data_IF_854843602309
#
_entry.id   IF_854843602309
#
_cell.length_a   1.000
_cell.length_b   1.000
_cell.length_c   1.000
_cell.angle_alpha   90.00
_cell.angle_beta   90.00
_cell.angle_gamma   90.00
#
_symmetry.space_group_name_H-M   'P 1'
#
loop_
_entity.id
_entity.type
_entity.pdbx_description
1 polymer ?
#
# COMPACT_ATOMS: atom_id res chain seq x y z
N UNK A 1 -7.64 -26.30 -10.90
CA UNK A 1 -6.15 -26.32 -9.73
C UNK A 1 -6.24 -27.91 -9.79
N UNK A 2 -7.32 -28.85 -9.06
CA UNK A 2 -7.28 -29.79 -8.54
C UNK A 2 -7.05 -30.61 -9.55
N UNK A 3 -7.73 -30.79 -10.50
CA UNK A 3 -7.35 -31.81 -12.19
C UNK A 3 -6.10 -31.89 -12.84
N UNK A 4 -5.29 -30.48 -12.22
CA UNK A 4 -4.07 -29.99 -13.27
C UNK A 4 -2.78 -30.01 -11.94
N UNK A 5 -3.29 -30.42 -10.73
CA UNK A 5 -2.15 -30.90 -9.44
C UNK A 5 -1.63 -29.58 -9.09
N UNK A 6 -2.51 -28.22 -9.59
CA UNK A 6 -1.92 -26.91 -9.41
C UNK A 6 -2.52 -26.24 -7.71
N UNK A 7 -1.46 -26.04 -7.04
CA UNK A 7 -2.18 -25.72 -5.47
C UNK A 7 -2.39 -24.58 -5.70
N UNK A 8 -3.51 -24.16 -4.87
CA UNK A 8 -3.87 -22.80 -5.33
C UNK A 8 -4.59 -22.30 -4.10
N UNK A 9 -4.07 -21.25 -3.59
CA UNK A 9 -4.25 -20.53 -2.09
C UNK A 9 -4.98 -19.05 -1.70
N UNK A 10 -6.02 -19.00 -1.08
CA UNK A 10 -6.80 -17.83 -1.45
C UNK A 10 -6.08 -16.26 -0.84
N UNK A 11 -5.64 -15.66 -1.29
CA UNK A 11 -5.33 -14.01 -1.20
C UNK A 11 -5.39 -13.67 0.38
N UNK A 12 -5.29 -12.90 1.21
CA UNK A 12 -5.52 -12.59 2.26
C UNK A 12 -5.44 -10.89 1.87
N UNK A 13 -6.97 -10.51 2.52
CA UNK A 13 -7.44 -8.56 2.16
C UNK A 13 -7.50 -8.60 3.85
N UNK A 14 -6.93 -7.22 3.87
CA UNK A 14 -7.32 -6.66 5.46
C UNK A 14 -8.59 -5.97 5.12
N UNK A 15 -9.68 -7.09 5.39
CA UNK A 15 -10.95 -6.76 5.31
C UNK A 15 -11.71 -6.91 6.97
N UNK A 16 -11.97 -7.11 7.65
CA UNK A 16 -12.92 -7.22 8.53
C UNK A 16 -14.48 -7.82 8.06
N UNK A 17 -14.19 -9.10 8.53
CA UNK A 17 -15.58 -10.10 8.07
C UNK A 17 -16.52 -10.82 9.40
N UNK A 18 -16.32 -9.76 10.71
CA UNK A 18 -16.82 -9.89 11.79
C UNK A 18 -16.85 -8.70 12.66
N UNK A 19 -17.61 -8.43 13.08
CA UNK A 19 -18.04 -7.23 14.25
C UNK A 19 -16.74 -7.11 15.38
N UNK A 20 -15.98 -6.09 15.50
CA UNK A 20 -14.82 -6.26 16.22
C UNK A 20 -14.95 -4.49 16.98
N UNK A 21 -15.64 -3.58 17.04
CA UNK A 21 -15.96 -2.22 17.04
C UNK A 21 -17.24 -1.95 16.93
N UNK A 22 -17.74 -0.66 17.15
CA UNK A 22 -19.19 -0.05 16.86
C UNK A 22 -18.71 0.94 15.58
N UNK A 23 -17.36 1.61 15.67
CA UNK A 23 -16.96 2.43 14.54
C UNK A 23 -16.78 1.80 13.00
N UNK A 24 -16.59 0.57 12.94
CA UNK A 24 -16.36 -0.03 11.49
C UNK A 24 -17.23 -1.12 11.31
N UNK A 25 -18.11 -1.26 10.12
CA UNK A 25 -18.80 -2.06 9.45
C UNK A 25 -18.37 -3.47 9.09
N UNK A 26 -18.77 -4.41 9.07
CA UNK A 26 -18.71 -5.64 8.56
C UNK A 26 -18.90 -5.22 6.56
N UNK A 27 -17.73 -6.25 5.98
CA UNK A 27 -17.76 -6.15 4.67
C UNK A 27 -19.09 -6.85 4.55
N UNK A 28 -19.81 -6.29 3.58
CA UNK A 28 -21.12 -7.07 3.03
C UNK A 28 -20.77 -7.76 1.40
N UNK A 29 -19.74 -7.63 1.26
CA UNK A 29 -19.61 -8.02 -0.55
C UNK A 29 -19.61 -7.18 -1.52
N UNK A 30 -19.77 -6.29 -1.48
CA UNK A 30 -20.45 -5.17 -2.48
C UNK A 30 -19.19 -4.87 -3.60
N UNK A 31 -17.75 -5.25 -3.51
CA UNK A 31 -16.76 -5.64 -4.52
C UNK A 31 -16.70 -4.06 -4.96
N UNK A 32 -16.63 -2.75 -4.11
CA UNK A 32 -16.01 -1.83 -4.00
C UNK A 32 -15.18 -0.87 -3.94
N UNK A 33 -14.00 -2.18 -3.02
CA UNK A 33 -12.62 -1.77 -2.25
C UNK A 33 -11.62 -1.06 -3.26
N UNK A 34 -11.35 -0.70 -4.09
CA UNK A 34 -10.69 0.02 -4.77
C UNK A 34 -11.95 1.94 -5.22
N UNK A 35 -12.20 1.56 -4.81
CA UNK A 35 -13.61 3.48 -4.24
C UNK A 35 -13.62 3.53 -2.89
N UNK A 36 -12.89 3.67 -2.12
CA UNK A 36 -13.13 3.36 -0.95
C UNK A 36 -14.07 2.26 -0.57
N UNK A 37 -13.86 2.30 0.52
CA UNK A 37 -14.74 1.42 1.69
C UNK A 37 -16.19 1.89 2.85
N UNK A 38 -16.85 2.15 2.22
CA UNK A 38 -18.26 2.94 3.28
C UNK A 38 -18.31 3.01 4.43
N UNK A 39 -17.84 1.54 4.98
CA UNK A 39 -18.21 1.24 6.07
C UNK A 39 -16.95 0.34 7.37
N UNK A 40 -15.82 1.73 6.46
CA UNK A 40 -14.44 1.10 6.99
C UNK A 40 -13.97 -0.59 7.26
N UNK A 41 -15.00 -1.54 6.29
CA UNK A 41 -14.42 -3.12 6.29
C UNK A 41 -13.11 -3.13 6.21
N UNK A 42 -12.44 -2.18 5.49
CA UNK A 42 -10.93 -2.27 4.86
C UNK A 42 -10.21 -1.61 5.85
N UNK A 43 -8.60 -2.20 6.22
CA UNK A 43 -8.12 -1.03 6.73
C UNK A 43 -7.43 0.01 6.00
N UNK A 44 -7.01 1.01 6.31
CA UNK A 44 -7.04 2.47 6.20
C UNK A 44 -6.17 2.89 7.09
N UNK A 45 -4.92 3.81 7.14
CA UNK A 45 -4.48 4.17 8.09
C UNK A 45 -5.49 5.35 8.77
N UNK A 46 -6.63 5.96 8.18
CA UNK A 46 -7.33 7.00 8.71
C UNK A 46 -8.68 6.36 9.67
N UNK A 47 -8.95 5.59 8.88
CA UNK A 47 -10.13 4.75 9.73
C UNK A 47 -9.64 4.10 11.01
N UNK A 48 -8.59 2.98 10.72
CA UNK A 48 -8.26 1.53 11.75
C UNK A 48 -7.22 3.01 12.84
N UNK A 49 -6.35 3.77 12.79
CA UNK A 49 -5.38 4.57 12.88
C UNK A 49 -5.76 5.89 13.46
N UNK A 50 -6.01 7.20 12.60
CA UNK A 50 -5.92 8.39 12.87
C UNK A 50 -7.17 8.46 13.46
N UNK A 51 -8.29 8.25 13.10
CA UNK A 51 -9.77 8.74 13.81
C UNK A 51 -9.64 8.32 14.43
N UNK A 52 -9.47 7.02 14.88
CA UNK A 52 -9.59 6.51 16.11
C UNK A 52 -9.00 6.88 17.63
N UNK A 53 -7.52 7.47 17.12
CA UNK A 53 -7.10 8.39 18.30
C UNK A 53 -7.42 9.20 18.47
N UNK A 54 -7.72 10.31 17.57
CA UNK A 54 -8.37 11.59 18.06
C UNK A 54 -9.75 11.31 18.80
N UNK A 55 -10.33 10.47 18.52
CA UNK A 55 -11.77 9.82 18.78
C UNK A 55 -11.41 9.75 20.96
N UNK A 56 -10.16 8.69 20.79
CA UNK A 56 -10.07 8.38 22.11
C UNK A 56 -9.11 9.27 23.08
N UNK A 57 -9.24 11.14 22.28
CA UNK A 57 -8.65 11.83 23.27
C UNK A 57 -6.86 11.64 23.06
N UNK A 58 -6.28 10.81 22.08
CA UNK A 58 -5.05 11.49 21.51
C UNK A 58 -4.47 12.37 21.61
N UNK A 59 -3.33 12.52 22.01
CA UNK A 59 -2.63 14.12 20.98
C UNK A 59 -2.07 13.64 20.09
N UNK A 60 -2.82 13.73 18.96
CA UNK A 60 -2.24 13.86 17.61
C UNK A 60 -2.45 14.67 16.74
N UNK A 61 -1.54 15.65 16.60
CA UNK A 61 -2.08 16.67 15.45
C UNK A 61 -1.87 16.22 13.88
N UNK A 62 -2.56 16.64 13.05
CA UNK A 62 -3.17 16.04 11.83
C UNK A 62 -2.66 17.34 10.56
N UNK A 63 -1.31 17.42 10.43
CA UNK A 63 -1.26 18.60 8.97
C UNK A 63 -0.99 17.59 7.97
N UNK A 64 -2.60 18.36 7.54
CA UNK A 64 -2.87 18.03 6.06
C UNK A 64 -2.46 19.16 4.75
N UNK A 65 -2.11 18.94 3.70
CA UNK A 65 -2.03 19.45 2.36
C UNK A 65 -0.27 19.88 3.25
N UNK A 66 0.63 19.12 3.62
CA UNK A 66 1.94 19.37 4.56
C UNK A 66 2.79 18.35 3.28
N UNK A 67 3.37 18.75 2.31
CA UNK A 67 4.58 17.91 1.81
C UNK A 67 6.17 18.41 2.59
N UNK A 68 6.27 16.81 3.15
CA UNK A 68 7.75 17.04 4.06
C UNK A 68 8.63 16.84 2.68
N UNK A 69 9.67 18.31 2.79
CA UNK A 69 10.36 18.54 1.52
C UNK A 69 12.32 17.54 2.70
N UNK A 70 12.77 17.99 3.70
CA UNK A 70 14.28 17.34 4.10
C UNK A 70 13.42 17.01 5.82
N UNK A 71 14.62 16.58 6.49
CA UNK A 71 14.64 16.12 7.66
C UNK A 71 15.99 16.83 8.40
N UNK A 72 15.11 17.67 9.89
CA UNK A 72 16.47 18.42 10.27
C UNK A 72 17.54 18.44 10.81
N UNK A 73 18.52 18.39 11.04
CA UNK A 73 19.31 17.80 12.12
C UNK A 73 20.16 18.69 12.73
N UNK A 74 20.63 18.16 13.80
CA UNK A 74 21.80 19.31 14.64
C UNK A 74 23.00 18.95 14.44
N UNK A 75 24.08 19.82 15.27
CA UNK A 75 25.09 19.79 14.59
C UNK A 75 26.13 18.26 14.87
N UNK A 76 25.19 17.13 15.63
CA UNK A 76 26.01 16.15 16.24
C UNK A 76 25.50 14.98 14.72
N UNK A 77 24.46 15.98 13.94
CA UNK A 77 23.56 14.94 12.73
C UNK A 77 22.76 14.05 13.29
N UNK A 78 21.91 14.61 14.59
CA UNK A 78 20.77 13.43 14.98
C UNK A 78 19.76 14.33 14.38
N UNK A 79 18.54 13.53 14.10
CA UNK A 79 17.05 14.58 13.62
C UNK A 79 16.47 15.10 14.80
N UNK A 80 15.97 16.54 14.09
CA UNK A 80 15.67 17.14 15.33
C UNK A 80 13.76 17.53 14.67
N UNK A 81 13.44 17.45 13.84
CA UNK A 81 12.39 17.68 13.02
C UNK A 81 12.24 17.42 11.59
N UNK A 82 11.71 17.97 11.04
CA UNK A 82 11.36 17.92 9.21
C UNK A 82 10.77 19.58 9.29
N UNK A 83 11.30 19.89 7.55
CA UNK A 83 10.74 21.10 7.16
C UNK A 83 9.74 20.59 5.86
N UNK A 84 8.96 21.21 5.63
CA UNK A 84 7.35 20.74 4.96
C UNK A 84 7.22 22.19 4.41
N UNK A 85 6.69 21.78 2.58
CA UNK A 85 5.94 23.16 1.94
C UNK A 85 4.35 22.84 2.65
N UNK A 86 3.68 24.23 3.13
CA UNK A 86 2.27 24.28 3.21
C UNK A 86 1.68 23.93 1.70
N UNK A 87 0.58 23.32 0.95
CA UNK A 87 0.60 23.76 -0.28
C UNK A 87 -0.57 24.50 -0.75
N UNK A 88 -1.09 24.99 0.19
CA UNK A 88 -2.30 26.17 0.56
C UNK A 88 -1.59 27.66 0.01
N UNK A 89 -1.00 27.96 0.71
CA UNK A 89 -0.08 29.39 0.66
C UNK A 89 1.96 28.98 -0.12
N UNK A 90 1.91 28.01 -0.19
CA UNK A 90 3.17 27.64 -0.79
C UNK A 90 4.14 27.98 -0.11
N UNK A 91 4.59 28.11 1.40
CA UNK A 91 5.26 28.35 2.32
C UNK A 91 6.01 27.42 2.86
N UNK A 92 7.06 27.38 3.30
CA UNK A 92 8.45 26.68 3.82
C UNK A 92 7.87 26.61 5.75
N UNK A 93 7.86 25.40 6.44
CA UNK A 93 7.61 25.50 7.84
C UNK A 93 8.52 24.70 8.01
N UNK A 94 8.70 24.83 9.74
CA UNK A 94 9.98 23.76 10.18
C UNK A 94 9.02 23.18 11.68
N UNK A 95 9.00 21.64 12.13
CA UNK A 95 8.05 21.33 12.74
C UNK A 95 9.14 20.35 14.10
N UNK A 96 9.51 20.66 15.25
CA UNK A 96 10.32 20.18 15.64
C UNK A 96 10.12 18.55 16.15
N UNK A 97 10.60 17.76 16.70
CA UNK A 97 10.15 16.58 17.30
C UNK A 97 11.59 15.34 17.48
N UNK A 98 11.45 14.93 18.98
CA UNK A 98 12.36 13.90 19.21
C UNK A 98 12.74 12.57 18.57
N UNK A 99 12.10 12.28 17.86
CA UNK A 99 11.97 11.76 16.90
C UNK A 99 10.92 11.38 15.25
N UNK A 100 11.69 10.94 14.01
CA UNK A 100 11.00 11.09 12.97
C UNK A 100 11.12 10.06 12.63
N UNK A 101 9.77 9.86 12.01
CA UNK A 101 9.64 8.61 11.25
C UNK A 101 9.22 8.68 9.79
N UNK A 102 10.10 8.16 8.91
CA UNK A 102 9.66 8.51 7.28
C UNK A 102 8.83 7.07 6.81
N UNK A 103 7.77 7.71 6.51
CA UNK A 103 6.51 6.51 6.00
C UNK A 103 6.19 7.03 4.43
N UNK A 104 6.64 7.74 3.90
CA UNK A 104 6.26 8.64 2.53
C UNK A 104 6.40 7.58 1.42
N UNK A 105 5.98 5.81 1.83
CA UNK A 105 7.11 5.15 0.48
C UNK A 105 8.44 5.16 0.19
N UNK A 106 8.51 4.12 -0.86
CA UNK A 106 9.62 4.07 -1.04
C UNK A 106 10.30 4.81 -1.89
N UNK A 107 10.16 5.62 -2.70
CA UNK A 107 10.07 6.80 -3.83
C UNK A 107 10.68 7.83 -2.96
N UNK A 108 9.44 8.35 -2.21
CA UNK A 108 8.91 9.41 -1.80
C UNK A 108 10.29 10.04 -0.46
N UNK A 109 10.45 8.35 0.51
CA UNK A 109 11.37 8.28 1.97
C UNK A 109 12.42 8.83 1.49
N UNK A 110 12.88 8.01 -0.31
CA UNK A 110 14.54 8.15 -0.61
C UNK A 110 14.36 9.93 -1.02
N UNK A 111 13.31 10.47 -1.72
CA UNK A 111 13.49 12.05 -2.33
C UNK A 111 14.03 12.48 -0.66
N UNK A 112 12.78 12.60 0.46
CA UNK A 112 13.37 13.10 1.77
C UNK A 112 14.51 13.67 2.18
N UNK A 113 15.38 11.99 2.15
CA UNK A 113 16.55 11.55 2.43
C UNK A 113 17.59 12.20 1.52
N UNK A 114 17.81 12.27 0.28
CA UNK A 114 18.74 13.02 -0.66
C UNK A 114 18.72 14.41 -0.32
N UNK A 115 17.23 14.68 -0.33
CA UNK A 115 17.15 16.16 -0.05
C UNK A 115 17.64 16.61 0.89
N UNK A 116 17.73 16.33 2.57
CA UNK A 116 17.97 16.29 3.50
C UNK A 116 19.70 16.57 3.61
N UNK A 117 20.21 17.28 2.88
CA UNK A 117 21.88 17.46 3.08
C UNK A 117 22.21 18.41 4.31
N UNK A 118 23.36 18.28 4.51
CA UNK A 118 23.99 19.28 6.06
C UNK A 118 25.03 18.96 5.84
N UNK A 119 26.02 19.80 6.61
CA UNK A 119 27.59 19.54 6.34
C UNK A 119 28.16 18.22 7.10
N UNK A 120 27.52 17.32 7.52
CA UNK A 120 27.66 15.74 8.31
C UNK A 120 27.07 15.26 7.09
N UNK A 121 26.09 15.34 6.60
CA UNK A 121 25.32 14.62 5.69
C UNK A 121 25.83 15.18 4.38
N UNK A 122 26.60 15.65 3.38
CA UNK A 122 26.68 16.33 2.40
C UNK A 122 25.69 15.75 1.09
N UNK A 123 25.31 14.17 0.74
CA UNK A 123 24.67 13.21 -0.26
C UNK A 123 23.53 12.94 0.45
N UNK A 124 23.01 13.76 1.35
CA UNK A 124 21.84 13.75 2.09
C UNK A 124 21.80 12.56 2.99
N UNK A 125 20.51 12.09 4.10
CA UNK A 125 20.82 12.12 5.50
C UNK A 125 20.62 10.43 5.10
N UNK A 126 21.49 9.64 5.68
CA UNK A 126 21.89 8.02 5.92
C UNK A 126 22.38 8.08 4.44
N UNK A 127 22.91 8.26 3.74
CA UNK A 127 23.50 7.99 2.50
C UNK A 127 25.01 8.00 2.55
N UNK A 128 25.50 7.73 3.39
CA UNK A 128 27.10 7.59 3.56
C UNK A 128 27.93 6.35 2.46
N UNK A 129 26.67 5.51 2.04
CA UNK A 129 27.31 4.06 1.11
C UNK A 129 26.84 4.54 -0.05
N UNK A 130 26.13 6.07 -0.37
CA UNK A 130 25.64 6.33 -1.37
C UNK A 130 24.59 5.57 -2.93
N UNK A 131 23.64 4.85 -1.60
CA UNK A 131 22.67 3.56 -1.95
C UNK A 131 21.61 4.31 -1.43
N UNK A 132 20.97 4.83 -1.02
CA UNK A 132 19.93 5.74 -1.48
C UNK A 132 19.42 6.24 -2.49
N UNK A 133 18.11 5.69 -2.72
CA UNK A 133 17.25 6.24 -3.65
C UNK A 133 18.02 5.19 -5.28
N UNK A 134 18.74 4.40 -5.07
CA UNK A 134 19.24 3.30 -5.82
C UNK A 134 18.71 1.61 -5.70
N UNK A 135 19.04 1.21 -6.88
CA UNK A 135 18.26 -0.21 -6.89
C UNK A 135 17.24 -0.61 -6.28
N UNK A 136 16.36 0.68 -6.96
CA UNK A 136 14.68 0.47 -6.75
C UNK A 136 14.13 -0.82 -7.73
N UNK A 137 13.93 -1.83 -7.17
CA UNK A 137 13.39 -2.74 -7.94
C UNK A 137 11.90 -3.31 -7.14
N UNK A 138 11.18 -3.97 -8.25
CA UNK A 138 9.59 -4.17 -8.08
C UNK A 138 9.03 -5.71 -8.62
N UNK A 139 8.06 -6.40 -8.07
CA UNK A 139 7.68 -7.59 -8.65
C UNK A 139 7.41 -6.93 -10.01
N UNK A 140 8.08 -7.83 -10.68
CA UNK A 140 8.30 -8.16 -12.20
C UNK A 140 6.72 -9.10 -12.91
N UNK A 141 6.18 -9.03 -13.81
CA UNK A 141 5.39 -10.11 -14.34
C UNK A 141 4.71 -9.53 -15.42
N UNK A 142 3.88 -10.60 -16.05
CA UNK A 142 3.14 -9.94 -17.00
C UNK A 142 1.34 -10.56 -17.24
N UNK A 143 0.42 -9.66 -17.54
CA UNK A 143 -1.01 -10.01 -17.23
C UNK A 143 -1.57 -10.66 -18.52
N UNK A 144 -2.72 -11.44 -18.38
CA UNK A 144 -3.37 -12.83 -19.32
C UNK A 144 -4.82 -12.37 -18.85
N UNK A 145 -5.43 -11.44 -19.77
CA UNK A 145 -7.00 -11.92 -19.86
C UNK A 145 -6.96 -13.10 -20.88
N UNK A 146 -8.52 -13.66 -20.09
CA UNK A 146 -9.21 -14.30 -21.18
C UNK A 146 -10.37 -14.38 -20.90
N UNK A 147 -11.23 -14.55 -21.95
CA UNK A 147 -12.75 -14.40 -21.89
C UNK A 147 -12.89 -16.34 -22.05
N UNK A 148 -13.91 -16.30 -20.88
CA UNK A 148 -14.11 -17.86 -20.57
C UNK A 148 -15.61 -18.08 -20.88
N UNK A 149 -16.13 -18.28 -22.11
CA UNK A 149 -17.38 -18.96 -22.91
C UNK A 149 -18.28 -19.82 -21.94
N UNK A 150 -18.15 -20.64 -20.40
CA UNK A 150 -18.20 -21.34 -20.33
C UNK A 150 -19.05 -20.77 -18.80
N UNK A 151 -18.35 -19.50 -18.79
CA UNK A 151 -19.10 -18.36 -17.28
C UNK A 151 -20.00 -17.53 -17.88
N UNK A 152 -19.81 -17.34 -19.34
CA UNK A 152 -21.21 -16.58 -19.54
C UNK A 152 -22.42 -16.01 -19.52
N UNK A 153 -22.95 -17.29 -19.09
CA UNK A 153 -24.43 -17.73 -18.98
C UNK A 153 -24.63 -18.26 -17.48
N UNK A 154 -23.66 -18.15 -16.42
CA UNK A 154 -23.45 -17.95 -14.94
C UNK A 154 -24.06 -17.15 -14.23
N UNK A 155 -25.10 -17.42 -13.23
CA UNK A 155 -25.52 -16.28 -12.24
C UNK A 155 -24.20 -15.75 -11.68
N UNK A 156 -24.97 -14.54 -11.49
CA UNK A 156 -23.69 -13.46 -10.90
C UNK A 156 -24.21 -13.58 -9.74
N UNK A 157 -22.89 -13.67 -9.16
CA UNK A 157 -22.87 -13.78 -7.80
C UNK A 157 -21.76 -12.72 -6.87
N UNK A 158 -22.12 -12.01 -5.96
CA UNK A 158 -21.38 -11.32 -5.17
C UNK A 158 -21.02 -11.88 -4.41
N UNK A 159 -21.44 -13.21 -3.67
CA UNK A 159 -20.50 -13.53 -2.32
C UNK A 159 -19.45 -14.44 -2.96
N UNK A 160 -18.90 -14.46 -3.94
CA UNK A 160 -17.69 -14.82 -4.60
C UNK A 160 -16.39 -14.66 -3.88
N UNK A 161 -16.38 -13.58 -2.91
CA UNK A 161 -15.51 -12.73 -2.10
C UNK A 161 -15.47 -11.53 -2.07
N UNK A 162 -14.66 -10.77 -1.69
CA UNK A 162 -14.22 -9.40 -1.44
C UNK A 162 -13.89 -9.05 -2.68
N UNK A 163 -14.10 -7.44 -3.22
CA UNK A 163 -13.63 -7.16 -4.40
C UNK A 163 -11.75 -6.79 -4.19
N UNK A 164 -11.69 -7.36 -5.07
CA UNK A 164 -9.98 -7.04 -5.30
C UNK A 164 -8.97 -9.08 -4.51
N UNK A 165 -10.41 -9.90 -4.13
CA UNK A 165 -9.80 -10.77 -4.06
C UNK A 165 -9.39 -11.91 -4.96
N UNK A 166 -8.29 -12.40 -5.03
CA UNK A 166 -7.73 -13.01 -5.73
C UNK A 166 -7.18 -14.67 -4.87
N UNK A 167 -7.29 -15.63 -6.02
CA UNK A 167 -6.37 -16.78 -5.43
C UNK A 167 -5.16 -16.96 -6.13
N UNK A 168 -3.95 -17.39 -5.65
CA UNK A 168 -2.55 -17.23 -6.40
C UNK A 168 -2.07 -18.76 -6.37
N UNK A 169 -1.36 -19.00 -6.78
CA UNK A 169 -0.56 -20.61 -7.15
C UNK A 169 0.86 -19.91 -6.61
N UNK A 170 1.28 -20.63 -5.18
CA UNK A 170 2.60 -19.92 -4.78
C UNK A 170 3.53 -20.91 -4.89
N UNK A 171 4.48 -20.69 -6.28
CA UNK A 171 5.58 -21.13 -6.69
C UNK A 171 7.24 -20.83 -5.70
N UNK A 172 6.57 -20.17 -4.40
CA UNK A 172 7.84 -19.84 -3.87
C UNK A 172 8.11 -20.01 -2.59
N UNK A 173 6.92 -21.45 -2.31
CA UNK A 173 6.46 -21.92 -1.25
C UNK A 173 7.30 -23.29 -0.77
N UNK A 174 7.88 -24.13 -2.73
CA UNK A 174 8.57 -25.26 -2.67
C UNK A 174 8.82 -24.68 -3.99
N UNK A 175 10.11 -24.57 -3.92
CA UNK A 175 11.11 -23.87 -5.23
C UNK A 175 12.13 -24.71 -5.77
N UNK A 176 12.40 -26.17 -5.33
CA UNK A 176 13.37 -26.63 -5.07
C UNK A 176 14.47 -27.03 -6.16
N UNK A 177 12.90 -27.61 -7.56
CA UNK A 177 13.01 -27.70 -8.90
C UNK A 177 13.08 -26.69 -9.81
N UNK A 178 13.21 -25.37 -9.36
CA UNK A 178 13.25 -24.36 -10.32
C UNK A 178 14.38 -24.06 -10.34
N UNK A 179 14.82 -23.88 -11.98
CA UNK A 179 16.17 -23.63 -12.23
C UNK A 179 16.54 -22.05 -11.96
N UNK A 180 16.03 -21.26 -11.51
CA UNK A 180 16.44 -20.21 -11.09
C UNK A 180 15.89 -19.88 -9.68
N UNK A 181 17.05 -18.44 -9.16
CA UNK A 181 17.25 -18.49 -7.04
C UNK A 181 15.58 -17.70 -6.92
N UNK A 182 15.12 -18.16 -6.11
CA UNK A 182 13.37 -17.31 -5.38
C UNK A 182 12.41 -18.18 -6.09
N UNK A 183 11.03 -17.58 -6.13
CA UNK A 183 9.73 -18.27 -6.93
C UNK A 183 9.21 -17.18 -7.62
N UNK A 184 8.03 -17.63 -7.87
CA UNK A 184 7.06 -16.50 -8.80
C UNK A 184 5.70 -17.30 -8.40
N UNK A 185 4.38 -16.36 -8.55
CA UNK A 185 3.40 -16.78 -8.62
C UNK A 185 2.43 -16.50 -9.69
N UNK A 186 0.99 -17.14 -10.01
CA UNK A 186 0.27 -16.84 -11.03
C UNK A 186 -0.98 -16.57 -10.13
N UNK A 187 -1.44 -14.85 -10.00
CA UNK A 187 -2.98 -14.78 -9.40
C UNK A 187 -3.69 -14.73 -10.46
N UNK A 188 -5.14 -15.50 -9.75
CA UNK A 188 -5.84 -15.35 -10.74
C UNK A 188 -7.27 -14.50 -9.92
N UNK A 189 -7.44 -13.64 -10.71
CA UNK A 189 -8.38 -12.53 -10.89
C UNK A 189 -10.20 -12.95 -11.24
N UNK A 190 -10.97 -13.09 -10.04
CA UNK A 190 -12.18 -13.31 -10.86
C UNK A 190 -12.91 -12.32 -9.84
N UNK A 191 -14.10 -12.06 -9.96
CA UNK A 191 -15.66 -11.47 -9.98
C UNK A 191 -16.17 -10.60 -10.45
N UNK A 192 -16.95 -9.48 -9.99
CA UNK A 192 -17.80 -8.58 -10.42
C UNK A 192 -17.26 -7.10 -10.40
N UNK A 193 -15.97 -6.92 -11.18
CA UNK A 193 -15.56 -4.92 -11.19
C UNK A 193 -16.90 -4.30 -11.31
N UNK A 194 -16.79 -3.10 -10.70
CA UNK A 194 -17.29 -1.93 -10.65
C UNK A 194 -17.20 -1.29 -12.37
N UNK A 195 -17.72 -1.11 -13.00
CA UNK A 195 -17.39 -0.27 -14.42
C UNK A 195 -16.69 0.76 -14.19
N UNK A 196 -15.22 0.69 -14.92
CA UNK A 196 -14.32 1.72 -15.13
C UNK A 196 -14.30 2.01 -16.74
N UNK A 197 -14.16 3.59 -16.50
CA UNK A 197 -14.21 4.41 -17.62
C UNK A 197 -12.47 4.14 -18.43
N UNK A 198 -12.58 3.49 -19.68
CA UNK A 198 -11.59 3.66 -20.46
C UNK A 198 -10.96 2.18 -20.45
N UNK A 199 -11.79 1.00 -20.27
CA UNK A 199 -11.19 -0.34 -20.86
C UNK A 199 -12.53 -0.98 -21.66
N UNK A 200 -12.61 -1.03 -23.29
CA UNK A 200 -13.07 -1.22 -23.68
C UNK A 200 -12.14 -2.11 -24.34
N UNK A 201 -12.69 -3.54 -24.54
CA UNK A 201 -12.17 -4.81 -25.52
C UNK A 201 -13.17 -4.42 -26.63
N UNK A 202 -11.88 -4.43 -28.06
CA UNK A 202 -12.35 -4.18 -29.02
C UNK A 202 -11.99 -5.44 -29.37
#
# INVERSE_FOLDING_TARGET
AKKADIKVIPSRLSVITKRINNDRGVCFYCNGCARSCNVYADFSSGSCLIFPAQNAGGQIDLYVNSMVRTVETNSEGKATGVSYINKDDGNEYKLNGKVVVLAASACSSARILLNSKSKQHPNGLGNSSDLVGKYLHDSTGGDMMAFLSQLTNRKIYNEDGVGGMHVYSPWWLDNKELDFPRGYHIEVWGGMGAPTYGTGFN
#
